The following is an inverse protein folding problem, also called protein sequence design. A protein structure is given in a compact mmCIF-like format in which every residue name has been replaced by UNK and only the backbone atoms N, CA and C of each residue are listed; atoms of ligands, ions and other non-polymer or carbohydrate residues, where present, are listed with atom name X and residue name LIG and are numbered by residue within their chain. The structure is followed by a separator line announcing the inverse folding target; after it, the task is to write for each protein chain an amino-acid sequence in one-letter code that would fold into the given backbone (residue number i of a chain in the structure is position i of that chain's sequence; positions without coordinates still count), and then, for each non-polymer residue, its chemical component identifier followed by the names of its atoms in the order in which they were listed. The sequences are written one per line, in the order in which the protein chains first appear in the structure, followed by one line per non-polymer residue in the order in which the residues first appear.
data_IF_557844102945
#
_entry.id   IF_557844102945
#
_cell.length_a   1.000
_cell.length_b   1.000
_cell.length_c   1.000
_cell.angle_alpha   90.00
_cell.angle_beta   90.00
_cell.angle_gamma   90.00
#
_symmetry.space_group_name_H-M   'P 1'
#
loop_
_entity.id
_entity.type
_entity.pdbx_description
1 polymer ?
#
# COMPACT_ATOMS: atom_id res chain seq x y z
N UNK A 1 23.89 4.29 33.50
CA UNK A 1 23.68 5.09 32.17
C UNK A 1 21.93 4.95 32.35
N UNK A 2 21.17 6.12 32.09
CA UNK A 2 19.78 5.79 31.67
C UNK A 2 19.48 5.35 29.93
N UNK A 3 18.37 4.51 29.82
CA UNK A 3 18.24 4.04 28.32
C UNK A 3 17.47 5.16 28.24
N UNK A 4 17.43 5.67 26.59
CA UNK A 4 16.56 6.30 26.13
C UNK A 4 15.08 5.75 26.00
N UNK A 5 14.16 6.49 26.35
CA UNK A 5 12.79 6.28 26.08
C UNK A 5 12.15 7.11 25.50
N UNK A 6 11.37 6.74 23.73
CA UNK A 6 10.45 8.14 23.79
C UNK A 6 8.97 7.66 23.95
N UNK A 7 8.68 9.13 24.84
CA UNK A 7 7.34 8.60 25.33
C UNK A 7 6.27 8.61 24.18
N UNK A 8 6.75 8.76 23.44
CA UNK A 8 5.30 8.99 21.97
C UNK A 8 5.80 7.49 21.11
N UNK A 9 6.36 6.34 21.82
CA UNK A 9 6.52 5.28 20.99
C UNK A 9 5.53 4.41 21.15
N UNK A 10 4.41 4.37 21.98
CA UNK A 10 3.30 3.75 21.25
C UNK A 10 2.50 4.52 20.25
N UNK A 11 2.51 5.90 20.10
CA UNK A 11 1.61 6.28 19.05
C UNK A 11 2.42 6.04 17.56
N UNK A 12 4.09 6.14 17.74
CA UNK A 12 4.21 5.80 16.48
C UNK A 12 4.43 4.36 16.12
N UNK A 13 4.37 2.94 17.43
CA UNK A 13 3.91 1.58 16.67
C UNK A 13 2.45 2.02 16.04
N UNK A 14 1.64 2.53 16.65
CA UNK A 14 0.08 2.48 15.93
C UNK A 14 0.34 2.97 14.55
N UNK A 15 0.64 4.56 14.38
CA UNK A 15 0.62 4.74 13.31
C UNK A 15 1.82 4.16 11.85
N UNK A 16 2.93 3.09 12.44
CA UNK A 16 3.49 2.11 12.01
C UNK A 16 2.21 1.31 11.24
N UNK A 17 1.57 0.81 12.08
CA UNK A 17 0.91 -0.01 11.91
C UNK A 17 -0.64 0.25 10.77
N UNK A 18 -1.18 1.26 11.13
CA UNK A 18 -2.18 2.30 10.03
C UNK A 18 -1.12 2.23 8.81
N UNK A 19 0.14 2.21 8.78
CA UNK A 19 1.02 2.79 7.46
C UNK A 19 0.65 0.87 6.77
N UNK A 20 1.33 0.04 7.68
CA UNK A 20 0.84 -1.86 7.33
C UNK A 20 -0.32 -2.04 6.91
N UNK A 21 -0.63 -1.83 7.17
CA UNK A 21 -2.75 -1.82 7.06
C UNK A 21 -3.36 -0.92 5.73
N UNK A 22 -2.53 0.28 5.39
CA UNK A 22 -2.86 0.61 4.35
C UNK A 22 -2.50 0.51 3.02
N UNK A 23 -1.22 -0.49 3.11
CA UNK A 23 -0.16 -0.68 2.14
C UNK A 23 -0.81 -2.23 2.01
N UNK A 24 -1.38 -3.54 2.64
CA UNK A 24 -1.64 -4.46 2.74
C UNK A 24 -3.24 -4.33 2.04
N UNK A 25 -4.34 -3.28 2.02
CA UNK A 25 -5.25 -3.00 1.36
C UNK A 25 -5.27 -2.49 -0.11
N UNK A 26 -4.04 -1.63 -0.12
CA UNK A 26 -4.13 -0.97 -1.11
C UNK A 26 -3.60 -2.38 -2.25
N UNK A 27 -2.21 -3.21 -1.87
CA UNK A 27 -2.47 -4.75 -2.89
C UNK A 27 -3.42 -5.55 -2.85
N UNK A 28 -4.74 -5.93 -2.09
CA UNK A 28 -5.48 -6.38 -2.25
C UNK A 28 -6.12 -5.63 -3.55
N UNK A 29 -6.59 -4.94 -3.65
CA UNK A 29 -7.26 -3.95 -4.16
C UNK A 29 -6.36 -3.66 -5.80
N UNK A 30 -5.17 -3.73 -5.49
CA UNK A 30 -4.55 -3.98 -6.71
C UNK A 30 -5.02 -5.24 -7.69
N UNK A 31 -4.61 -6.47 -6.80
CA UNK A 31 -4.73 -7.52 -7.27
C UNK A 31 -6.29 -7.77 -7.59
N UNK A 32 -7.51 -7.68 -6.66
CA UNK A 32 -8.77 -7.32 -7.68
C UNK A 32 -9.16 -6.54 -8.68
N UNK A 33 -8.17 -5.34 -8.89
CA UNK A 33 -8.64 -4.89 -10.44
C UNK A 33 -8.06 -5.76 -11.53
N UNK A 34 -6.67 -6.26 -10.82
CA UNK A 34 -5.91 -7.12 -11.90
C UNK A 34 -6.96 -8.48 -12.41
N UNK A 35 -7.73 -8.97 -11.73
CA UNK A 35 -8.62 -10.11 -11.85
C UNK A 35 -9.58 -9.71 -12.61
N UNK A 36 -10.30 -8.66 -12.22
CA UNK A 36 -11.29 -7.88 -13.14
C UNK A 36 -10.37 -7.64 -14.68
N UNK A 37 -9.32 -6.99 -15.00
CA UNK A 37 -8.51 -7.04 -15.88
C UNK A 37 -9.04 -8.06 -16.79
N UNK A 38 -8.30 -9.61 -15.92
CA UNK A 38 -7.69 -10.52 -16.92
C UNK A 38 -9.25 -11.05 -16.97
N UNK A 39 -10.10 -10.77 -16.05
CA UNK A 39 -11.82 -11.71 -16.57
C UNK A 39 -12.60 -10.80 -17.33
N UNK A 40 -12.20 -9.62 -17.63
CA UNK A 40 -12.95 -8.73 -18.78
C UNK A 40 -12.44 -9.05 -20.38
N UNK A 41 -10.86 -9.47 -20.41
CA UNK A 41 -10.50 -9.92 -21.35
C UNK A 41 -10.15 -11.35 -21.79
N UNK A 42 -11.32 -12.24 -21.01
CA UNK A 42 -11.58 -13.80 -21.35
C UNK A 42 -12.53 -13.39 -21.74
N UNK A 43 -13.62 -12.42 -21.41
CA UNK A 43 -15.36 -12.34 -21.81
C UNK A 43 -15.27 -12.05 -23.03
N UNK A 44 -14.11 -10.73 -23.32
CA UNK A 44 -13.83 -10.26 -24.81
C UNK A 44 -13.23 -11.18 -25.81
N UNK A 45 -12.76 -12.16 -25.66
CA UNK A 45 -12.18 -13.14 -26.55
C UNK A 45 -13.22 -14.15 -26.46
N UNK A 46 -14.21 -14.53 -25.59
CA UNK A 46 -14.97 -15.74 -25.55
C UNK A 46 -16.33 -14.98 -26.42
N UNK A 47 -16.34 -13.68 -26.21
CA UNK A 47 -17.45 -12.95 -27.54
C UNK A 47 -16.51 -12.79 -28.76
N UNK A 48 -15.70 -12.68 -28.81
CA UNK A 48 -14.84 -12.74 -30.51
C UNK A 48 -14.93 -14.19 -30.80
N UNK A 49 -14.86 -15.20 -30.44
CA UNK A 49 -14.75 -16.52 -31.05
C UNK A 49 -16.44 -16.94 -31.18
N UNK A 50 -17.32 -16.14 -30.53
CA UNK A 50 -18.46 -16.27 -31.13
C UNK A 50 -19.24 -16.19 -32.30
N UNK A 51 -18.58 -14.67 -32.40
CA UNK A 51 -18.34 -13.66 -33.56
C UNK A 51 -17.92 -14.41 -34.72
N UNK A 52 -16.89 -15.21 -34.36
CA UNK A 52 -15.68 -15.54 -35.54
C UNK A 52 -16.18 -17.37 -35.81
N UNK A 53 -17.27 -17.94 -35.40
CA UNK A 53 -18.31 -18.97 -35.44
C UNK A 53 -19.22 -18.59 -36.30
N UNK A 54 -19.92 -17.68 -36.05
CA UNK A 54 -21.13 -17.04 -36.78
C UNK A 54 -20.48 -16.80 -38.43
N UNK A 55 -19.28 -16.46 -38.74
CA UNK A 55 -18.58 -16.41 -39.59
C UNK A 55 -18.39 -17.33 -40.70
N UNK A 56 -17.77 -18.23 -40.05
CA UNK A 56 -17.49 -19.49 -40.50
C UNK A 56 -18.94 -19.95 -40.96
N UNK A 57 -19.91 -20.62 -40.34
CA UNK A 57 -21.08 -21.06 -40.24
C UNK A 57 -21.90 -20.26 -41.73
N UNK A 58 -21.80 -18.85 -41.87
CA UNK A 58 -22.60 -18.20 -42.65
C UNK A 58 -21.24 -18.41 -44.49
N UNK A 59 -20.26 -18.60 -44.41
CA UNK A 59 -18.94 -19.00 -45.36
C UNK A 59 -19.88 -20.01 -46.38
N UNK A 60 -20.41 -21.32 -45.46
CA UNK A 60 -21.03 -22.56 -45.79
C UNK A 60 -21.91 -22.26 -46.95
N UNK A 61 -22.04 -21.58 -46.94
CA UNK A 61 -23.54 -21.08 -47.95
C UNK A 61 -24.75 -21.49 -47.68
N UNK A 62 -24.89 -22.36 -46.53
CA UNK A 62 -26.40 -22.75 -45.79
C UNK A 62 -26.66 -22.00 -44.58
N UNK A 63 -27.55 -21.07 -44.79
CA UNK A 63 -27.73 -20.25 -43.52
C UNK A 63 -28.58 -20.84 -42.56
N UNK A 64 -28.08 -21.42 -40.86
CA UNK A 64 -28.21 -22.02 -40.12
C UNK A 64 -28.65 -20.69 -39.17
N UNK A 65 -29.99 -19.67 -39.28
CA UNK A 65 -30.52 -19.15 -38.57
C UNK A 65 -30.79 -19.22 -37.30
N UNK A 66 -30.75 -20.36 -36.53
CA UNK A 66 -31.27 -20.86 -35.23
C UNK A 66 -29.98 -20.79 -34.70
N UNK A 67 -29.13 -21.28 -35.06
CA UNK A 67 -27.74 -21.35 -34.41
C UNK A 67 -26.56 -20.54 -34.56
N UNK A 68 -27.32 -19.21 -35.84
CA UNK A 68 -26.82 -18.28 -35.78
C UNK A 68 -27.58 -16.75 -34.80
N UNK A 69 -28.72 -17.26 -34.59
CA UNK A 69 -29.58 -16.68 -33.91
C UNK A 69 -28.97 -16.79 -32.32
N UNK A 70 -29.06 -17.74 -31.86
CA UNK A 70 -28.47 -18.41 -30.50
C UNK A 70 -27.25 -17.90 -29.87
N UNK A 71 -25.97 -18.24 -31.45
CA UNK A 71 -24.48 -17.21 -30.67
C UNK A 71 -24.69 -15.62 -30.48
N UNK A 72 -25.38 -15.08 -31.30
CA UNK A 72 -25.66 -13.50 -31.17
C UNK A 72 -26.19 -13.25 -30.26
N UNK A 73 -27.18 -13.78 -29.25
CA UNK A 73 -27.85 -13.69 -28.08
C UNK A 73 -27.12 -13.82 -26.83
N UNK A 74 -25.90 -15.12 -27.15
CA UNK A 74 -25.19 -15.26 -26.25
C UNK A 74 -24.12 -14.06 -26.13
N UNK A 75 -23.47 -13.67 -27.30
CA UNK A 75 -22.50 -12.66 -27.44
C UNK A 75 -23.27 -11.10 -27.27
N UNK A 76 -24.29 -11.20 -27.01
CA UNK A 76 -24.98 -10.35 -26.48
C UNK A 76 -24.99 -10.45 -24.82
N UNK A 77 -25.09 -11.26 -24.42
CA UNK A 77 -25.20 -11.76 -22.52
C UNK A 77 -23.55 -11.52 -21.92
N UNK A 78 -22.84 -11.88 -23.07
CA UNK A 78 -21.04 -11.66 -22.76
C UNK A 78 -21.20 -10.14 -22.78
N UNK A 79 -21.53 -9.38 -23.81
CA UNK A 79 -21.39 -8.06 -23.99
C UNK A 79 -22.08 -7.16 -22.72
N UNK A 80 -23.11 -7.50 -21.98
CA UNK A 80 -23.20 -7.29 -20.85
C UNK A 80 -22.78 -7.68 -19.36
N UNK A 81 -22.05 -8.62 -19.40
CA UNK A 81 -21.21 -9.05 -18.55
C UNK A 81 -19.86 -8.18 -18.76
N UNK A 82 -19.24 -7.85 -19.50
CA UNK A 82 -17.90 -6.86 -19.99
C UNK A 82 -18.15 -5.90 -19.19
N UNK A 83 -20.06 -5.05 -19.72
CA UNK A 83 -19.89 -4.03 -19.23
C UNK A 83 -19.93 -4.04 -17.91
N UNK A 84 -20.60 -5.16 -17.18
CA UNK A 84 -20.34 -5.45 -15.68
C UNK A 84 -19.34 -5.18 -15.06
N UNK A 85 -18.63 -6.11 -15.54
CA UNK A 85 -16.96 -6.16 -15.00
C UNK A 85 -16.72 -4.82 -15.14
N UNK A 86 -16.77 -3.61 -16.28
CA UNK A 86 -15.78 -2.62 -15.98
C UNK A 86 -16.63 -1.76 -15.40
N UNK A 87 -17.94 -1.46 -15.48
CA UNK A 87 -19.00 -0.72 -14.12
C UNK A 87 -17.33 -0.91 -12.86
N UNK A 88 -18.14 -2.05 -12.65
CA UNK A 88 -17.03 -2.72 -11.27
C UNK A 88 -15.79 -2.24 -11.01
N UNK A 89 -14.88 -2.12 -12.19
CA UNK A 89 -13.30 -1.35 -12.27
C UNK A 89 -13.17 -0.26 -12.37
N UNK A 90 -14.24 0.61 -12.76
CA UNK A 90 -13.96 2.01 -12.63
C UNK A 90 -14.55 2.53 -10.73
N UNK A 91 -15.78 1.80 -10.25
CA UNK A 91 -15.65 1.61 -8.84
C UNK A 91 -14.19 1.39 -7.87
N UNK A 92 -13.43 0.28 -8.33
CA UNK A 92 -12.31 0.17 -7.82
C UNK A 92 -11.23 0.77 -8.37
N UNK A 93 -11.33 1.48 -8.96
CA UNK A 93 -10.13 2.55 -9.70
C UNK A 93 -10.16 3.77 -8.72
N UNK A 94 -11.43 4.04 -8.37
CA UNK A 94 -11.81 5.51 -7.41
C UNK A 94 -11.45 5.10 -6.32
N UNK A 95 -11.82 3.73 -5.74
CA UNK A 95 -11.45 3.05 -4.24
C UNK A 95 -9.39 3.10 -3.65
N UNK A 96 -8.99 2.49 -5.01
CA UNK A 96 -7.68 2.48 -5.36
C UNK A 96 -6.83 3.58 -5.11
N UNK A 97 -6.94 5.23 -5.70
CA UNK A 97 -7.11 6.71 -5.38
C UNK A 97 -7.25 7.32 -4.04
N UNK A 98 -8.25 6.87 -3.46
CA UNK A 98 -8.48 7.24 -1.94
C UNK A 98 -7.81 6.12 -1.13
N UNK A 99 -7.42 5.20 -1.42
CA UNK A 99 -6.48 4.15 -0.27
C UNK A 99 -5.19 4.55 -1.07
N UNK A 100 -4.93 5.25 -1.94
CA UNK A 100 -3.32 5.60 -1.96
C UNK A 100 -3.27 6.97 -1.24
N UNK A 101 -4.20 8.18 -1.38
CA UNK A 101 -4.30 9.11 -0.78
C UNK A 101 -4.14 8.79 0.85
N UNK A 102 -4.71 7.84 1.56
CA UNK A 102 -4.92 7.68 3.01
C UNK A 102 -3.17 6.82 3.04
N UNK A 103 -2.58 6.20 2.41
CA UNK A 103 -1.34 5.57 2.45
C UNK A 103 -0.01 6.67 2.36
N UNK A 104 -0.37 7.58 1.56
CA UNK A 104 0.39 8.72 1.95
C UNK A 104 0.70 9.54 3.13
N UNK A 105 -0.97 9.35 3.32
CA UNK A 105 -1.19 10.14 4.56
C UNK A 105 -0.56 9.60 5.64
N UNK A 106 -0.47 8.57 5.77
CA UNK A 106 0.37 7.48 6.91
C UNK A 106 1.38 7.46 7.08
N UNK A 107 2.07 7.22 5.85
CA UNK A 107 3.72 7.51 5.79
C UNK A 107 3.84 9.22 6.22
N UNK A 108 3.21 10.01 5.63
CA UNK A 108 3.72 11.12 6.46
C UNK A 108 3.19 11.33 7.20
N UNK A 109 2.16 10.54 8.67
CA UNK A 109 2.42 10.73 10.09
C UNK A 109 3.61 10.26 10.74
N UNK A 110 3.66 9.00 10.08
CA UNK A 110 5.07 8.31 10.41
C UNK A 110 6.12 9.14 10.83
N UNK A 111 6.63 9.63 9.43
CA UNK A 111 7.92 10.38 9.21
C UNK A 111 7.80 11.66 10.18
N UNK A 112 6.75 11.97 9.98
CA UNK A 112 6.70 13.53 11.58
C UNK A 112 7.17 12.40 13.03
N UNK A 113 6.75 11.21 13.37
CA UNK A 113 6.72 11.04 14.59
C UNK A 113 8.25 10.35 14.52
N UNK A 114 9.12 9.77 13.78
CA UNK A 114 10.27 9.68 13.29
C UNK A 114 11.06 10.70 13.65
N UNK A 115 11.04 11.56 12.78
CA UNK A 115 11.70 12.62 12.80
C UNK A 115 11.71 13.23 14.10
N UNK A 116 10.36 13.52 14.79
CA UNK A 116 10.17 13.74 16.47
C UNK A 116 11.01 12.81 17.43
N UNK A 117 10.98 11.26 17.28
CA UNK A 117 11.68 10.64 17.83
C UNK A 117 13.40 10.83 17.94
N UNK A 118 13.86 11.37 16.29
CA UNK A 118 15.25 11.65 16.38
C UNK A 118 15.76 13.15 17.22
N UNK A 119 15.14 13.99 17.00
CA UNK A 119 15.30 15.09 17.82
C UNK A 119 15.12 15.06 19.17
N UNK A 120 14.17 13.77 20.04
CA UNK A 120 14.23 13.61 21.48
C UNK A 120 15.23 13.10 21.38
N UNK A 121 15.91 11.88 20.48
CA UNK A 121 16.88 10.94 21.07
C UNK A 121 18.25 11.95 20.99
N UNK A 122 18.75 12.92 20.27
CA UNK A 122 19.56 13.84 19.75
C UNK A 122 19.79 15.04 21.27
N UNK A 123 18.72 14.93 21.79
CA UNK A 123 18.67 15.67 22.93
C UNK A 123 18.85 15.40 24.19
N UNK A 124 18.57 14.05 24.05
CA UNK A 124 18.97 13.01 25.37
C UNK A 124 20.42 12.90 25.10
N UNK A 125 20.71 12.54 24.71
CA UNK A 125 22.79 11.45 23.82
C UNK A 125 23.29 13.58 24.53
N UNK A 126 22.67 14.96 24.24
CA UNK A 126 23.47 15.96 24.11
C UNK A 126 23.68 16.24 25.92
N UNK A 127 22.80 15.78 26.31
CA UNK A 127 21.90 15.86 28.29
C UNK A 127 23.08 14.59 29.21
N UNK A 128 23.19 13.73 28.08
CA UNK A 128 23.80 12.56 28.78
C UNK A 128 25.34 12.80 29.02
N UNK A 129 25.96 13.19 27.79
CA UNK A 129 27.22 13.51 27.22
C UNK A 129 27.70 14.75 28.36
N UNK A 130 26.99 15.91 28.26
CA UNK A 130 26.90 16.86 28.99
C UNK A 130 26.94 16.67 30.61
N UNK A 131 26.74 15.69 31.27
CA UNK A 131 26.90 14.87 32.76
C UNK A 131 27.61 14.26 32.92
N UNK A 132 27.94 13.68 31.86
CA UNK A 132 29.42 12.29 31.88
C UNK A 132 30.90 13.84 31.66
N UNK A 133 30.55 14.78 30.95
CA UNK A 133 31.87 15.52 31.48
C UNK A 133 31.62 15.95 32.08
N UNK A 134 30.71 16.88 33.20
CA UNK A 134 30.51 17.16 34.44
C UNK A 134 31.51 16.29 35.26
N UNK A 135 30.82 15.08 35.55
CA UNK A 135 31.52 13.84 36.31
C UNK A 135 32.73 13.63 35.82
N UNK A 136 33.23 13.89 34.67
CA UNK A 136 34.69 14.04 34.30
C UNK A 136 35.54 14.94 35.47
N UNK A 137 35.46 16.37 35.28
CA UNK A 137 35.91 17.43 35.46
C UNK A 137 35.69 17.27 37.05
N UNK A 138 35.05 16.83 37.78
CA UNK A 138 34.86 16.48 39.02
C UNK A 138 35.49 15.60 39.33
N UNK A 139 35.83 14.38 38.96
CA UNK A 139 36.93 12.84 39.02
C UNK A 139 37.89 13.62 39.05
N UNK A 140 38.15 14.47 37.94
CA UNK A 140 39.76 14.69 37.71
C UNK A 140 40.36 15.88 38.75
N UNK A 141 39.70 16.93 39.05
CA UNK A 141 39.85 18.03 40.26
C UNK A 141 39.79 17.02 41.70
N UNK A 142 38.55 16.05 41.43
CA UNK A 142 39.24 15.55 43.64
C UNK A 142 40.49 14.96 43.26
N UNK A 143 40.74 13.97 41.84
CA UNK A 143 42.29 13.41 42.26
C UNK A 143 43.49 14.72 42.19
N UNK A 144 43.43 15.65 41.96
CA UNK A 144 44.32 16.70 41.97
C UNK A 144 44.34 17.67 43.35
N UNK A 145 43.38 17.46 44.04
CA UNK A 145 43.39 17.92 45.08
C UNK A 145 43.66 16.86 46.40
N UNK A 146 43.25 15.21 46.25
CA UNK A 146 44.15 14.53 46.98
C UNK A 146 45.71 14.31 46.52
N UNK A 147 46.12 14.39 45.27
CA UNK A 147 47.49 13.97 44.80
C UNK A 147 48.56 14.98 45.35
N UNK A 148 47.81 16.29 46.57
CA UNK A 148 48.88 17.36 46.48
C UNK A 148 49.20 17.54 48.09
N UNK A 149 49.14 16.29 48.54
CA UNK A 149 49.79 15.89 49.80
C UNK A 149 50.92 15.15 49.98
N UNK A 150 52.09 15.49 49.07
CA UNK A 150 53.10 14.91 49.38
C UNK A 150 54.50 16.03 49.87
#
# INVERSE_FOLDING_TARGET
MKKFQFQFESVLKMRRHKRSMCRQLLGEMLQTDQRLIDQAEQLKQHRSEQFQEIRVRQSEGRVDIDGTTSLRYYAGQLQTQIQSVNTNRELMGKQIVLCRQALAKAEQEVKAMEKLSDKHRETFLYAQNQKEMVELEETWSATQQTGGYQ
#
